data_IF_583333071645
#
_entry.id   IF_583333071645
#
_cell.length_a   1.000
_cell.length_b   1.000
_cell.length_c   1.000
_cell.angle_alpha   90.00
_cell.angle_beta   90.00
_cell.angle_gamma   90.00
#
_symmetry.space_group_name_H-M   'P 1'
#
loop_
_entity.id
_entity.type
_entity.pdbx_description
1 polymer ?
#
# COMPACT_ATOMS: atom_id res chain seq x y z
N UNK A 1 29.21 -1.52 -1.28
CA UNK A 1 28.14 -1.28 -0.44
C UNK A 1 26.77 -0.21 -1.17
N UNK A 2 25.65 -0.59 -0.57
CA UNK A 2 24.29 0.27 -1.24
C UNK A 2 23.64 0.51 -0.30
N UNK A 3 23.00 1.32 0.51
CA UNK A 3 22.24 1.71 1.16
C UNK A 3 20.85 2.83 0.93
N UNK A 4 20.10 1.49 0.61
CA UNK A 4 18.60 2.22 -0.22
C UNK A 4 17.58 3.08 1.02
N UNK A 5 17.53 3.81 1.61
CA UNK A 5 16.52 4.42 2.18
C UNK A 5 15.45 5.33 1.32
N UNK A 6 13.99 5.17 2.16
CA UNK A 6 12.82 5.87 1.93
C UNK A 6 11.97 5.30 2.48
N UNK A 7 10.45 6.19 1.83
CA UNK A 7 9.29 5.98 2.36
C UNK A 7 8.39 5.51 1.41
N UNK A 8 8.94 4.86 0.26
CA UNK A 8 8.36 3.76 -0.96
C UNK A 8 8.84 2.87 -0.98
N UNK A 9 8.10 1.63 -0.16
CA UNK A 9 8.83 0.43 -0.63
C UNK A 9 9.08 -0.54 -2.09
N UNK A 10 7.60 0.16 -3.02
CA UNK A 10 7.82 -0.48 -4.32
C UNK A 10 9.10 -0.07 -5.12
N UNK A 11 9.81 0.95 -5.36
CA UNK A 11 11.03 1.80 -5.24
C UNK A 11 12.35 1.09 -4.28
N UNK A 12 12.22 0.72 -3.63
CA UNK A 12 12.99 -0.15 -2.54
C UNK A 12 13.01 -1.32 -3.67
N UNK A 13 12.29 -2.05 -3.91
CA UNK A 13 12.67 -3.43 -4.16
C UNK A 13 12.65 -3.45 -5.60
N UNK A 14 12.27 -2.31 -6.26
CA UNK A 14 12.64 -2.15 -7.64
C UNK A 14 13.86 -1.90 -7.84
N UNK A 15 14.50 -0.78 -7.03
CA UNK A 15 16.31 -0.99 -7.04
C UNK A 15 17.17 -1.99 -6.22
N UNK A 16 15.99 -2.54 -5.46
CA UNK A 16 17.36 -4.07 -5.12
C UNK A 16 17.39 -4.59 -6.23
N UNK A 17 16.39 -5.28 -7.12
CA UNK A 17 16.16 -5.99 -8.19
C UNK A 17 16.94 -5.83 -9.37
N UNK A 18 16.97 -4.44 -9.43
CA UNK A 18 17.70 -3.70 -10.64
C UNK A 18 18.69 -3.75 -9.98
N UNK A 19 19.76 -4.14 -8.83
CA UNK A 19 21.33 -4.27 -8.72
C UNK A 19 21.78 -5.93 -8.78
N UNK A 20 20.57 -6.28 -8.41
CA UNK A 20 20.78 -8.16 -8.24
C UNK A 20 20.52 -8.56 -9.55
N UNK A 21 19.62 -7.85 -10.23
CA UNK A 21 20.20 -8.28 -12.30
C UNK A 21 21.63 -8.26 -12.79
N UNK A 22 21.74 -6.49 -12.30
CA UNK A 22 23.13 -6.28 -12.76
C UNK A 22 24.21 -7.08 -12.37
N UNK A 23 24.52 -7.38 -11.06
CA UNK A 23 25.00 -8.55 -10.40
C UNK A 23 25.44 -9.70 -10.92
N UNK A 24 24.60 -10.03 -11.63
CA UNK A 24 23.74 -11.76 -11.81
C UNK A 24 24.82 -11.47 -13.26
N UNK A 25 24.28 -10.14 -14.07
CA UNK A 25 24.73 -10.24 -15.25
C UNK A 25 26.64 -9.81 -15.74
N UNK A 26 27.25 -8.85 -14.46
CA UNK A 26 28.91 -8.73 -14.09
C UNK A 26 29.20 -10.49 -13.92
N UNK A 27 28.57 -11.42 -13.10
CA UNK A 27 29.02 -12.24 -12.89
C UNK A 27 28.57 -13.29 -13.49
N UNK A 28 28.37 -13.78 -14.36
CA UNK A 28 27.70 -14.77 -15.39
C UNK A 28 26.67 -15.24 -14.78
N UNK A 29 26.01 -14.64 -13.75
CA UNK A 29 24.98 -15.94 -12.66
C UNK A 29 25.86 -16.74 -11.53
N UNK A 30 27.05 -16.33 -11.75
CA UNK A 30 27.75 -16.73 -10.50
C UNK A 30 27.77 -16.17 -9.02
N UNK A 31 27.01 -16.05 -8.41
CA UNK A 31 26.30 -14.78 -7.30
C UNK A 31 25.49 -15.55 -6.29
N UNK A 32 25.71 -15.97 -5.07
CA UNK A 32 25.51 -16.57 -4.34
C UNK A 32 24.92 -15.39 -3.83
N UNK A 33 23.28 -15.59 -3.24
CA UNK A 33 22.10 -14.02 -3.07
C UNK A 33 22.01 -14.59 -1.04
N UNK A 34 22.17 -13.97 -0.48
CA UNK A 34 21.75 -13.87 1.14
C UNK A 34 20.53 -12.99 1.43
N UNK A 35 19.74 -13.12 1.62
CA UNK A 35 18.80 -12.48 2.17
C UNK A 35 18.15 -12.42 3.53
N UNK A 36 18.42 -11.19 4.11
CA UNK A 36 17.82 -11.06 5.56
C UNK A 36 16.68 -9.85 5.93
N UNK A 37 16.18 -10.12 6.66
CA UNK A 37 15.23 -9.18 6.92
C UNK A 37 14.55 -9.18 8.21
N UNK A 38 14.16 -7.77 9.14
CA UNK A 38 14.50 -6.90 10.08
C UNK A 38 15.26 -7.78 11.55
N UNK A 39 15.41 -8.82 12.02
CA UNK A 39 16.16 -9.48 12.94
C UNK A 39 16.77 -10.21 12.31
N UNK A 40 18.30 -10.28 12.71
CA UNK A 40 19.27 -11.19 12.27
C UNK A 40 20.04 -11.72 13.73
N UNK A 41 20.68 -13.15 12.98
CA UNK A 41 21.93 -13.61 14.21
C UNK A 41 22.99 -13.15 13.58
N UNK A 42 24.16 -12.44 14.41
CA UNK A 42 24.96 -12.39 13.99
C UNK A 42 26.08 -13.00 13.71
N UNK A 43 26.02 -14.51 14.50
CA UNK A 43 26.99 -15.68 14.28
C UNK A 43 26.57 -15.83 12.63
N UNK A 44 25.44 -15.84 11.96
CA UNK A 44 25.31 -16.48 10.40
C UNK A 44 25.80 -15.39 10.03
N UNK A 45 25.71 -13.91 9.94
CA UNK A 45 26.06 -12.85 9.57
C UNK A 45 27.93 -12.83 9.27
N UNK A 46 28.36 -13.22 10.37
CA UNK A 46 30.08 -13.45 10.41
C UNK A 46 30.29 -14.16 9.59
N UNK A 47 30.02 -15.54 9.78
CA UNK A 47 29.92 -16.67 8.75
C UNK A 47 30.09 -16.76 7.61
N UNK A 48 28.71 -15.65 6.97
CA UNK A 48 28.54 -15.90 5.33
C UNK A 48 29.42 -14.67 4.85
N UNK A 49 29.87 -13.50 5.85
CA UNK A 49 30.93 -12.50 5.32
C UNK A 49 32.06 -12.96 5.34
N UNK A 50 32.66 -13.95 6.31
CA UNK A 50 33.73 -14.57 6.28
C UNK A 50 34.16 -15.25 5.68
N UNK A 51 32.81 -16.38 5.28
CA UNK A 51 33.71 -17.85 4.57
C UNK A 51 33.38 -17.71 3.38
N UNK A 52 34.61 -17.94 2.59
CA UNK A 52 34.78 -18.03 1.67
C UNK A 52 34.98 -19.31 0.54
N UNK A 53 33.15 -19.88 -0.09
CA UNK A 53 32.50 -20.63 -0.19
C UNK A 53 34.11 -20.96 -2.07
N UNK A 54 34.25 -22.38 -1.92
CA UNK A 54 34.85 -23.06 -2.85
C UNK A 54 34.92 -22.70 -4.41
N UNK A 55 33.31 -22.71 -4.17
CA UNK A 55 32.01 -22.99 -5.13
C UNK A 55 31.55 -21.71 -6.13
N UNK A 56 31.39 -20.81 -4.89
CA UNK A 56 30.92 -19.60 -5.59
C UNK A 56 31.78 -18.34 -5.11
N UNK A 57 32.22 -17.49 -6.13
CA UNK A 57 33.70 -16.70 -5.84
C UNK A 57 32.65 -15.60 -5.56
N UNK A 58 31.73 -15.41 -5.99
CA UNK A 58 30.78 -13.66 -5.53
C UNK A 58 29.59 -13.81 -4.26
N UNK A 59 29.38 -13.25 -3.80
CA UNK A 59 28.75 -12.96 -3.19
C UNK A 59 27.78 -11.72 -2.85
N UNK A 60 26.00 -11.68 -3.05
CA UNK A 60 25.69 -10.75 -2.78
C UNK A 60 24.83 -10.89 -1.21
N UNK A 61 24.57 -10.08 -0.37
CA UNK A 61 24.41 -9.96 0.97
C UNK A 61 23.47 -8.84 0.90
N UNK A 62 22.35 -9.43 1.17
CA UNK A 62 20.98 -8.16 1.03
C UNK A 62 20.35 -8.37 2.58
N UNK A 63 20.26 -7.12 3.25
CA UNK A 63 19.59 -6.17 4.30
C UNK A 63 18.58 -5.82 4.51
N UNK A 64 17.45 -5.70 4.81
CA UNK A 64 16.07 -5.21 4.54
C UNK A 64 15.74 -4.75 6.07
N UNK A 65 15.47 -4.06 6.56
CA UNK A 65 15.23 -3.08 7.60
C UNK A 65 15.41 -3.52 8.66
N UNK A 66 16.76 -4.19 8.64
CA UNK A 66 17.29 -4.17 10.19
C UNK A 66 16.87 -3.86 11.17
N UNK A 67 16.89 -4.52 13.08
CA UNK A 67 16.91 -3.42 13.69
C UNK A 67 17.78 -2.57 14.01
N UNK A 68 18.84 -3.30 13.87
CA UNK A 68 20.20 -2.73 14.09
C UNK A 68 20.47 -1.25 13.40
N UNK A 69 19.62 -0.75 12.26
CA UNK A 69 19.47 0.73 12.04
C UNK A 69 19.00 1.49 13.26
N UNK A 70 18.02 0.85 13.92
CA UNK A 70 18.04 1.84 15.18
C UNK A 70 18.10 1.38 16.21
N UNK A 71 18.19 3.02 17.10
CA UNK A 71 18.72 2.49 18.44
C UNK A 71 18.35 1.74 18.88
N UNK A 72 19.53 0.95 19.33
CA UNK A 72 19.57 -0.23 20.37
C UNK A 72 20.12 -0.32 21.35
N UNK A 73 19.99 -1.41 22.25
CA UNK A 73 21.13 -1.55 23.76
C UNK A 73 21.89 -2.63 23.37
N UNK A 74 22.14 -2.94 22.16
CA UNK A 74 23.27 -3.59 21.32
C UNK A 74 24.14 -3.63 20.99
N UNK A 75 24.73 -1.99 21.62
CA UNK A 75 26.04 -1.38 21.11
C UNK A 75 27.21 -2.09 20.70
N UNK A 76 27.31 -3.15 21.49
CA UNK A 76 28.61 -3.59 21.08
C UNK A 76 28.50 -4.45 19.98
N UNK A 77 27.35 -5.16 19.41
CA UNK A 77 27.05 -5.85 18.23
C UNK A 77 27.12 -5.02 16.90
N UNK A 78 26.28 -4.06 17.13
CA UNK A 78 26.53 -2.84 16.21
C UNK A 78 28.13 -2.36 16.00
N UNK A 79 28.65 -2.18 16.74
CA UNK A 79 30.31 -1.86 16.29
C UNK A 79 31.36 -2.78 15.83
N UNK A 80 30.61 -4.41 16.25
CA UNK A 80 31.26 -5.35 15.88
C UNK A 80 30.70 -5.72 14.27
N UNK A 81 29.40 -5.51 14.22
CA UNK A 81 28.89 -5.46 12.44
C UNK A 81 29.52 -4.22 11.59
N UNK A 82 30.15 -3.05 12.06
CA UNK A 82 30.62 -1.90 11.69
C UNK A 82 32.11 -2.68 11.14
N UNK A 83 32.65 -3.43 12.04
CA UNK A 83 33.89 -3.67 12.08
C UNK A 83 33.96 -4.82 10.59
N UNK A 84 32.78 -5.71 10.80
CA UNK A 84 33.16 -6.83 9.78
C UNK A 84 32.75 -5.81 8.13
N UNK A 85 32.01 -4.61 8.30
CA UNK A 85 32.02 -4.15 6.99
C UNK A 85 32.88 -3.13 6.63
N UNK A 86 33.85 -2.86 8.01
CA UNK A 86 35.10 -2.47 7.06
C UNK A 86 36.00 -3.34 6.47
N UNK A 87 36.03 -4.55 6.56
CA UNK A 87 37.02 -5.19 6.31
C UNK A 87 36.25 -6.69 5.18
N UNK A 88 35.49 -6.28 4.36
CA UNK A 88 34.75 -7.00 3.72
C UNK A 88 35.34 -7.17 2.21
N UNK A 89 35.39 -8.34 2.67
CA UNK A 89 36.31 -9.43 0.79
C UNK A 89 35.70 -8.56 -0.41
N UNK A 90 36.53 -8.49 -1.28
CA UNK A 90 36.33 -7.77 -2.69
C UNK A 90 35.14 -8.28 -3.46
N UNK A 91 34.45 -9.16 -3.36
CA UNK A 91 33.70 -10.29 -3.87
C UNK A 91 32.35 -10.55 -3.31
N UNK A 92 32.48 -9.18 -1.96
CA UNK A 92 31.46 -9.40 -1.19
C UNK A 92 30.35 -8.26 -1.25
N UNK A 93 29.17 -8.28 -2.14
CA UNK A 93 28.51 -7.00 -2.16
C UNK A 93 27.26 -6.93 -1.19
N UNK A 94 27.43 -6.13 -0.31
CA UNK A 94 26.41 -5.45 0.64
C UNK A 94 25.56 -4.66 -0.08
N UNK A 95 23.89 -4.85 -0.21
CA UNK A 95 22.93 -4.07 0.09
C UNK A 95 21.83 -3.73 1.19
N UNK A 96 22.39 -2.53 1.66
CA UNK A 96 20.99 -2.10 3.03
C UNK A 96 19.81 -1.90 2.59
N UNK A 97 18.84 -2.03 2.81
CA UNK A 97 17.49 -1.28 2.58
C UNK A 97 16.76 -0.84 4.04
N UNK A 98 15.98 0.23 3.81
CA UNK A 98 15.96 1.13 5.20
C UNK A 98 14.45 1.76 4.57
N UNK A 99 13.10 1.47 4.82
CA UNK A 99 11.82 1.93 4.69
C UNK A 99 11.54 2.89 6.42
N UNK A 100 11.76 4.29 5.86
CA UNK A 100 11.80 5.29 7.10
C UNK A 100 10.17 5.94 6.41
N UNK A 101 8.88 6.07 7.32
CA UNK A 101 8.00 6.89 6.78
C UNK A 101 8.84 8.49 7.14
N UNK A 102 7.52 9.15 6.32
CA UNK A 102 8.26 10.66 6.64
C UNK A 102 7.68 11.60 7.61
N UNK A 103 8.98 12.06 8.13
CA UNK A 103 8.74 12.64 9.54
C UNK A 103 8.10 11.62 10.92
N UNK A 104 9.04 10.10 10.53
CA UNK A 104 8.75 8.91 11.38
C UNK A 104 10.18 9.64 12.53
N UNK A 105 8.53 10.13 13.53
CA UNK A 105 9.56 10.18 15.21
C UNK A 105 10.08 9.32 15.70
N UNK A 106 9.84 8.15 15.53
CA UNK A 106 10.02 7.26 16.04
C UNK A 106 11.34 6.33 15.80
N UNK A 107 11.58 6.64 14.32
CA UNK A 107 12.86 6.10 13.94
C UNK A 107 14.07 6.99 14.56
N UNK A 108 15.28 6.15 15.47
CA UNK A 108 15.95 6.88 16.23
C UNK A 108 17.24 6.02 15.22
N UNK A 109 17.92 7.02 14.15
CA UNK A 109 18.77 6.24 13.56
C UNK A 109 20.36 5.51 15.02
N UNK A 110 20.69 4.57 14.33
CA UNK A 110 22.01 4.12 14.83
C UNK A 110 23.11 4.61 14.37
N UNK A 111 24.68 3.95 15.32
CA UNK A 111 26.11 4.49 14.90
C UNK A 111 25.79 3.44 13.76
N UNK A 112 25.25 2.27 13.20
CA UNK A 112 25.43 1.80 12.23
C UNK A 112 24.70 2.40 10.86
N UNK A 113 23.31 3.18 10.99
CA UNK A 113 22.82 4.33 10.11
C UNK A 113 23.76 4.86 9.59
N UNK A 114 24.49 5.89 10.89
CA UNK A 114 25.25 7.01 10.23
C UNK A 114 26.09 6.12 9.23
N UNK A 115 27.26 4.96 9.78
CA UNK A 115 27.87 4.99 9.01
C UNK A 115 28.03 4.20 8.07
N UNK A 116 26.81 4.04 7.28
CA UNK A 116 26.02 3.53 6.29
C UNK A 116 25.53 4.52 5.28
N UNK A 117 25.23 5.78 5.99
CA UNK A 117 25.52 7.01 5.23
C UNK A 117 26.56 7.37 4.53
N UNK A 118 27.49 7.44 5.24
CA UNK A 118 29.08 7.81 5.08
C UNK A 118 29.88 7.43 4.38
N UNK A 119 29.89 5.95 3.95
CA UNK A 119 30.78 4.99 3.95
C UNK A 119 29.91 4.00 2.79
N UNK A 120 28.84 4.32 2.18
CA UNK A 120 28.20 3.82 0.70
C UNK A 120 27.32 4.62 -0.35
N UNK A 121 27.04 4.16 -1.24
CA UNK A 121 26.53 4.69 -2.29
C UNK A 121 24.84 4.79 -1.91
N UNK A 122 24.45 5.98 -1.40
CA UNK A 122 23.08 6.25 -0.69
C UNK A 122 22.24 6.74 -2.03
N UNK A 123 21.27 5.79 -1.97
CA UNK A 123 19.95 5.23 -2.57
C UNK A 123 18.52 6.09 -2.43
N UNK A 124 18.58 7.60 -2.36
CA UNK A 124 17.04 7.78 -1.82
C UNK A 124 15.59 7.36 -2.52
N UNK A 125 14.64 6.83 -1.88
CA UNK A 125 13.85 6.71 -2.56
C UNK A 125 12.37 7.03 -1.84
N UNK A 126 11.66 8.01 -2.61
CA UNK A 126 10.38 9.20 -2.09
C UNK A 126 9.23 7.93 -2.53
N UNK A 127 7.97 8.34 -2.07
CA UNK A 127 6.86 8.30 -2.12
C UNK A 127 6.35 9.07 -3.06
N UNK A 128 6.04 8.84 -4.11
CA UNK A 128 5.36 9.98 -5.81
C UNK A 128 3.88 10.41 -4.90
N UNK A 129 3.89 11.73 -4.82
CA UNK A 129 2.71 12.50 -4.54
C UNK A 129 2.15 12.64 -6.33
N UNK A 130 0.44 12.68 -6.09
CA UNK A 130 -0.20 12.24 -6.67
C UNK A 130 -0.27 12.44 -8.21
N UNK A 131 0.16 13.83 -8.58
CA UNK A 131 0.54 13.94 -9.58
C UNK A 131 1.66 13.30 -10.51
N UNK A 132 2.64 12.77 -9.93
CA UNK A 132 3.62 12.12 -9.95
C UNK A 132 3.36 10.71 -10.18
N UNK A 133 2.41 10.38 -9.19
CA UNK A 133 1.72 9.08 -9.67
C UNK A 133 1.23 9.03 -10.70
N UNK A 134 0.24 9.42 -10.88
CA UNK A 134 -0.56 9.46 -12.26
C UNK A 134 0.64 9.15 -13.40
N UNK A 135 1.42 10.06 -13.74
CA UNK A 135 2.25 10.12 -14.57
C UNK A 135 3.50 8.70 -14.70
N UNK A 136 3.71 8.71 -13.70
CA UNK A 136 4.40 7.17 -13.22
C UNK A 136 3.79 5.90 -13.94
N UNK A 137 2.93 5.97 -13.53
CA UNK A 137 1.81 4.63 -13.76
C UNK A 137 2.08 4.99 -15.16
N UNK A 138 1.18 5.97 -15.90
CA UNK A 138 1.48 6.09 -17.60
C UNK A 138 2.66 5.78 -17.95
N UNK A 139 3.61 6.48 -17.71
CA UNK A 139 4.64 6.17 -18.11
C UNK A 139 5.32 4.94 -18.40
N UNK A 140 5.06 4.44 -16.74
CA UNK A 140 5.67 2.82 -16.73
C UNK A 140 4.76 1.65 -17.48
N UNK A 141 3.29 1.95 -18.01
CA UNK A 141 2.81 1.48 -19.17
C UNK A 141 3.06 1.68 -20.76
N UNK A 142 3.49 2.73 -20.71
CA UNK A 142 4.23 3.44 -22.13
C UNK A 142 5.47 2.92 -22.59
N UNK A 143 6.18 2.62 -21.38
CA UNK A 143 7.37 1.75 -21.46
C UNK A 143 7.46 0.55 -21.83
N UNK A 144 6.09 -0.40 -21.71
CA UNK A 144 6.00 -1.53 -22.41
C UNK A 144 4.90 -1.38 -23.59
N UNK A 145 5.02 -0.45 -24.59
CA UNK A 145 4.30 0.04 -25.58
C UNK A 145 2.58 -0.30 -25.31
N UNK A 146 2.54 -0.05 -24.42
CA UNK A 146 0.92 0.06 -24.32
C UNK A 146 0.11 0.93 -24.03
N UNK A 147 -0.93 1.58 -23.68
CA UNK A 147 -1.42 2.32 -23.31
C UNK A 147 -2.45 2.56 -22.14
N UNK A 148 -2.90 3.94 -21.24
CA UNK A 148 -3.96 3.68 -20.33
C UNK A 148 -4.09 5.23 -20.05
N UNK A 149 -5.62 5.34 -20.31
CA UNK A 149 -5.97 6.25 -20.09
C UNK A 149 -6.17 7.34 -18.56
N UNK A 150 -6.30 8.17 -18.81
CA UNK A 150 -5.94 8.81 -17.09
C UNK A 150 -7.49 8.51 -16.47
N UNK A 151 -8.37 9.14 -16.89
CA UNK A 151 -9.60 8.27 -15.94
C UNK A 151 -9.34 6.81 -15.35
N UNK A 152 -8.81 5.94 -16.01
CA UNK A 152 -8.79 4.60 -15.37
C UNK A 152 -7.30 4.56 -14.61
N UNK A 153 -6.48 5.12 -14.67
CA UNK A 153 -5.52 5.22 -13.51
C UNK A 153 -6.31 5.79 -12.17
N UNK A 154 -6.95 6.58 -12.41
CA UNK A 154 -7.43 7.39 -11.40
C UNK A 154 -8.87 7.00 -10.49
N UNK A 155 -9.18 5.65 -11.79
CA UNK A 155 -10.35 4.99 -10.84
C UNK A 155 -9.29 3.88 -9.99
N UNK A 156 -8.04 3.46 -10.55
CA UNK A 156 -7.70 2.20 -9.23
C UNK A 156 -7.39 2.84 -8.54
N UNK A 157 -6.48 4.20 -8.66
CA UNK A 157 -5.88 5.07 -7.40
C UNK A 157 -7.22 4.92 -6.82
N UNK A 158 -8.52 5.12 -7.04
CA UNK A 158 -10.11 5.49 -6.01
C UNK A 158 -10.18 4.29 -5.23
N UNK A 159 -10.07 3.26 -6.12
CA UNK A 159 -10.57 1.90 -5.37
C UNK A 159 -9.28 0.96 -5.08
N UNK A 160 -7.78 1.06 -4.95
CA UNK A 160 -6.93 0.55 -4.61
C UNK A 160 -6.18 0.75 -3.31
N UNK A 161 -5.74 0.33 -2.26
CA UNK A 161 -5.06 1.08 -1.01
C UNK A 161 -3.83 1.69 -1.96
N UNK A 162 -3.38 2.70 -0.66
CA UNK A 162 -2.19 3.55 -1.05
C UNK A 162 -1.04 3.22 -1.02
N UNK A 163 -0.87 2.05 -2.02
CA UNK A 163 0.40 1.14 -2.02
C UNK A 163 0.53 0.46 -4.11
N UNK A 164 1.68 1.52 -4.30
CA UNK A 164 1.96 1.42 -5.19
C UNK A 164 2.42 0.17 -5.60
N UNK A 165 2.74 -0.62 -5.42
CA UNK A 165 3.01 -2.09 -5.54
C UNK A 165 1.63 -2.68 -6.11
N UNK A 166 0.44 -2.79 -5.46
CA UNK A 166 -0.77 -3.05 -5.62
C UNK A 166 -1.30 -2.61 -6.72
N UNK A 167 -1.04 -1.02 -6.89
CA UNK A 167 -1.71 -0.19 -8.15
C UNK A 167 -0.98 -1.26 -9.34
N UNK A 168 0.82 -1.01 -9.21
CA UNK A 168 1.21 -1.73 -10.54
C UNK A 168 1.30 -3.06 -10.80
N UNK A 169 0.97 -4.00 -9.74
CA UNK A 169 -0.12 -5.55 -9.85
C UNK A 169 -1.16 -5.49 -10.78
N UNK A 170 -2.30 -4.48 -10.33
CA UNK A 170 -3.65 -4.77 -11.07
C UNK A 170 -3.22 -4.02 -12.06
N UNK A 171 -2.41 -2.87 -12.75
CA UNK A 171 -2.39 -2.54 -13.60
C UNK A 171 -1.65 -3.58 -14.09
N UNK A 172 -0.38 -4.13 -14.10
CA UNK A 172 -0.16 -4.96 -14.83
C UNK A 172 -1.11 -6.40 -15.54
N UNK A 173 -2.30 -7.14 -13.94
CA UNK A 173 -3.18 -7.75 -14.99
C UNK A 173 -3.49 -7.21 -16.11
N UNK A 174 -4.15 -6.00 -15.79
CA UNK A 174 -4.94 -5.24 -16.92
C UNK A 174 -4.23 -5.77 -18.95
N UNK A 175 -2.64 -5.24 -18.39
CA UNK A 175 -1.73 -5.14 -19.70
C UNK A 175 -1.86 -6.63 -19.83
N UNK A 176 -1.96 -7.62 -19.46
CA UNK A 176 -2.32 -8.67 -20.05
C UNK A 176 -3.50 -9.17 -20.54
N UNK A 177 -4.47 -8.75 -20.52
CA UNK A 177 -5.59 -8.84 -20.96
C UNK A 177 -5.63 -7.78 -22.61
N UNK A 178 -5.52 -6.41 -22.36
CA UNK A 178 -5.09 -5.52 -23.18
C UNK A 178 -4.13 -4.65 -23.52
N UNK A 179 -3.77 -4.44 -24.36
CA UNK A 179 -2.72 -3.53 -24.57
C UNK A 179 -3.07 -2.08 -24.34
N UNK A 180 -4.64 -1.91 -24.42
CA UNK A 180 -5.09 -0.64 -24.47
C UNK A 180 -6.22 -0.38 -23.11
N UNK A 181 -5.69 0.12 -21.75
CA UNK A 181 -6.60 0.04 -20.97
C UNK A 181 -7.11 1.43 -20.51
N UNK A 182 -8.72 1.48 -20.38
CA UNK A 182 -9.59 2.53 -20.49
C UNK A 182 -10.64 2.50 -19.80
N UNK A 183 -11.38 3.54 -19.12
CA UNK A 183 -11.91 3.56 -17.84
C UNK A 183 -12.96 2.45 -18.39
N UNK A 184 -13.59 1.53 -19.34
CA UNK A 184 -14.28 0.58 -19.60
C UNK A 184 -13.67 -0.34 -19.16
N UNK A 185 -12.34 -0.62 -19.58
CA UNK A 185 -11.48 -1.97 -19.34
C UNK A 185 -11.21 -2.24 -17.96
N UNK A 186 -10.97 -1.00 -17.08
CA UNK A 186 -11.00 -1.30 -15.75
C UNK A 186 -12.32 -1.56 -15.04
N UNK A 187 -13.70 -0.87 -15.59
CA UNK A 187 -14.59 -1.39 -14.92
C UNK A 187 -15.32 -2.39 -15.25
N UNK A 188 -14.70 -3.02 -16.58
CA UNK A 188 -15.10 -4.43 -16.87
C UNK A 188 -14.45 -5.98 -16.51
N UNK A 189 -13.19 -5.22 -15.95
CA UNK A 189 -12.11 -6.60 -15.26
C UNK A 189 -12.36 -6.46 -13.91
N UNK A 190 -13.53 -5.51 -13.25
CA UNK A 190 -13.87 -5.60 -11.44
C UNK A 190 -15.25 -6.31 -11.92
N UNK A 191 -15.59 -7.33 -13.03
CA UNK A 191 -15.98 -8.48 -13.15
C UNK A 191 -15.64 -9.95 -12.63
N UNK A 192 -14.34 -10.30 -12.68
CA UNK A 192 -13.91 -11.35 -12.78
C UNK A 192 -12.89 -12.04 -11.33
N UNK A 193 -13.08 -11.36 -10.19
CA UNK A 193 -12.53 -11.85 -9.25
C UNK A 193 -13.66 -11.62 -7.87
N UNK A 194 -13.66 -12.55 -7.14
CA UNK A 194 -14.74 -12.53 -6.24
C UNK A 194 -15.22 -11.77 -5.20
N UNK A 195 -14.08 -10.89 -5.30
CA UNK A 195 -14.15 -9.47 -4.06
C UNK A 195 -14.32 -8.11 -5.07
N UNK A 196 -14.86 -8.30 -6.35
CA UNK A 196 -14.70 -7.14 -7.33
C UNK A 196 -16.01 -6.34 -7.01
N UNK A 197 -16.89 -6.93 -6.52
CA UNK A 197 -18.22 -5.86 -6.48
C UNK A 197 -18.30 -5.08 -5.37
N UNK A 198 -17.93 -4.99 -4.59
CA UNK A 198 -17.17 -4.13 -3.47
C UNK A 198 -17.20 -2.79 -4.00
N UNK A 199 -16.13 -2.46 -5.19
CA UNK A 199 -16.52 -1.39 -5.65
C UNK A 199 -17.75 -0.49 -6.84
N UNK A 200 -18.33 -1.38 -7.23
CA UNK A 200 -19.19 -1.18 -8.01
C UNK A 200 -20.56 -0.43 -6.94
N UNK A 201 -20.63 -1.15 -5.91
CA UNK A 201 -21.25 -0.83 -5.28
C UNK A 201 -21.10 0.69 -3.75
N UNK A 202 -19.71 0.62 -3.57
CA UNK A 202 -18.78 1.88 -3.00
C UNK A 202 -19.24 3.05 -3.79
N UNK A 203 -18.86 3.17 -5.22
CA UNK A 203 -18.77 4.29 -6.55
C UNK A 203 -20.43 4.42 -6.15
N UNK A 204 -21.25 3.61 -6.39
CA UNK A 204 -23.10 4.00 -6.30
C UNK A 204 -23.13 4.82 -4.85
N UNK A 205 -22.50 4.43 -3.80
CA UNK A 205 -22.76 4.62 -2.59
C UNK A 205 -22.24 6.16 -2.53
N UNK A 206 -20.75 6.52 -2.77
CA UNK A 206 -20.58 7.65 -3.06
C UNK A 206 -20.90 8.65 -3.89
N UNK A 207 -21.36 8.33 -5.01
CA UNK A 207 -21.93 9.44 -5.49
C UNK A 207 -23.07 9.61 -5.25
N UNK A 208 -24.02 8.84 -4.60
CA UNK A 208 -25.57 9.30 -3.89
C UNK A 208 -26.20 10.23 -4.93
N UNK A 209 -26.40 9.66 -5.86
CA UNK A 209 -26.97 9.95 -7.25
C UNK A 209 -28.56 9.45 -7.59
N UNK A 210 -28.09 7.99 -7.45
CA UNK A 210 -29.78 7.26 -7.39
C UNK A 210 -29.69 6.39 -6.44
N UNK A 211 -31.13 5.91 -5.78
CA UNK A 211 -31.33 4.95 -5.02
C UNK A 211 -31.41 3.63 -5.10
N UNK A 212 -31.72 3.52 -6.86
CA UNK A 212 -32.15 2.20 -7.39
C UNK A 212 -30.68 1.86 -7.89
N UNK A 213 -29.74 2.65 -8.39
CA UNK A 213 -28.37 2.18 -8.50
C UNK A 213 -27.76 1.53 -7.50
N UNK A 214 -27.67 2.24 -6.46
CA UNK A 214 -27.27 1.59 -5.07
C UNK A 214 -27.92 0.65 -4.07
N UNK A 215 -29.38 0.26 -4.51
CA UNK A 215 -29.56 -0.89 -4.20
C UNK A 215 -29.18 -2.00 -5.27
N UNK A 216 -29.55 -1.47 -6.36
CA UNK A 216 -28.97 -2.61 -7.56
C UNK A 216 -27.47 -3.15 -7.70
N UNK A 217 -26.74 -2.21 -7.19
CA UNK A 217 -25.11 -2.93 -6.50
C UNK A 217 -25.13 -3.52 -5.48
N UNK A 218 -25.72 -3.07 -4.17
CA UNK A 218 -26.06 -4.17 -3.49
C UNK A 218 -26.54 -5.43 -3.65
N UNK A 219 -27.70 -5.82 -4.19
CA UNK A 219 -28.10 -6.76 -4.67
C UNK A 219 -27.38 -7.90 -5.59
N UNK A 220 -26.12 -6.91 -6.73
CA UNK A 220 -25.57 -7.99 -7.55
C UNK A 220 -24.18 -8.32 -6.56
N UNK A 221 -23.52 -7.81 -5.66
CA UNK A 221 -23.05 -8.37 -4.63
C UNK A 221 -23.10 -9.41 -3.70
N UNK A 222 -24.40 -8.90 -3.47
CA UNK A 222 -25.08 -10.66 -2.90
C UNK A 222 -25.53 -11.54 -3.42
N UNK A 223 -26.04 -11.55 -4.97
CA UNK A 223 -26.19 -12.73 -5.86
C UNK A 223 -24.32 -13.43 -5.70
N UNK A 224 -23.42 -12.84 -6.53
CA UNK A 224 -22.27 -12.89 -6.32
C UNK A 224 -21.73 -14.41 -4.86
N UNK A 225 -22.42 -13.61 -3.52
CA UNK A 225 -21.74 -14.71 -2.71
C UNK A 225 -21.36 -13.89 -1.70
N UNK A 226 -21.49 -12.34 -1.59
CA UNK A 226 -21.41 -11.55 -0.31
C UNK A 226 -22.03 -12.03 0.68
N UNK A 227 -21.65 -12.28 1.91
CA UNK A 227 -22.54 -12.00 3.69
C UNK A 227 -23.11 -10.62 3.34
N UNK A 228 -24.54 -10.39 3.96
CA UNK A 228 -25.06 -9.32 4.51
C UNK A 228 -24.43 -8.71 5.57
N UNK A 229 -23.29 -9.21 6.58
CA UNK A 229 -22.68 -8.93 7.01
C UNK A 229 -21.57 -8.13 6.86
N UNK A 230 -21.40 -8.64 5.65
CA UNK A 230 -20.17 -7.97 4.94
C UNK A 230 -20.52 -6.37 4.57
N UNK A 231 -21.57 -6.39 3.69
CA UNK A 231 -22.42 -5.43 3.06
C UNK A 231 -22.54 -4.07 4.16
N UNK A 232 -22.63 -4.71 5.47
CA UNK A 232 -23.23 -3.47 6.43
C UNK A 232 -21.58 -2.93 6.79
N UNK A 233 -20.62 -4.27 6.82
CA UNK A 233 -19.18 -3.50 7.23
C UNK A 233 -18.95 -2.60 6.07
N UNK A 234 -18.90 -2.85 4.68
CA UNK A 234 -18.67 -1.73 3.91
C UNK A 234 -19.15 -0.31 3.76
N UNK A 235 -20.83 -0.29 4.04
CA UNK A 235 -21.41 0.65 4.52
C UNK A 235 -21.20 1.00 5.89
N UNK A 236 -20.87 0.84 6.89
CA UNK A 236 -20.11 1.27 8.27
C UNK A 236 -18.36 1.75 7.71
N UNK A 237 -17.71 1.45 6.95
CA UNK A 237 -16.13 1.59 6.75
C UNK A 237 -16.68 3.16 6.01
N UNK A 238 -17.44 3.15 4.89
CA UNK A 238 -17.88 4.69 3.87
C UNK A 238 -18.21 5.25 5.17
N UNK A 239 -19.04 5.76 5.79
CA UNK A 239 -19.41 6.04 6.72
C UNK A 239 -18.68 6.74 7.69
N UNK A 240 -17.44 6.01 8.02
CA UNK A 240 -16.74 6.51 9.22
C UNK A 240 -15.80 7.28 8.81
N UNK A 241 -15.11 6.39 7.60
CA UNK A 241 -14.34 7.59 6.44
C UNK A 241 -14.73 8.53 6.28
N UNK A 242 -15.81 8.68 6.15
CA UNK A 242 -16.73 9.83 5.74
C UNK A 242 -16.48 11.16 6.90
N UNK A 243 -16.80 10.44 8.26
CA UNK A 243 -16.93 11.11 9.48
C UNK A 243 -15.31 11.52 9.76
N UNK A 244 -14.53 10.94 9.97
CA UNK A 244 -12.88 11.06 10.21
C UNK A 244 -12.41 12.47 8.85
N UNK A 245 -13.00 12.04 7.59
CA UNK A 245 -12.49 13.17 6.61
C UNK A 245 -13.14 14.47 7.19
N UNK A 246 -14.69 14.29 7.47
CA UNK A 246 -15.21 15.73 7.99
C UNK A 246 -14.73 16.43 9.16
N UNK A 247 -14.29 15.50 10.51
CA UNK A 247 -14.11 16.36 11.09
C UNK A 247 -12.65 16.49 11.28
N UNK A 248 -11.71 15.97 10.68
CA UNK A 248 -10.23 16.90 9.54
C UNK A 248 -10.72 18.08 9.25
N UNK A 249 -11.14 18.56 8.60
CA UNK A 249 -11.57 19.67 7.71
C UNK A 249 -12.59 20.53 8.49
N UNK A 250 -13.29 19.92 9.23
CA UNK A 250 -13.64 21.16 10.74
C UNK A 250 -12.40 21.63 11.45
N UNK A 251 -11.56 20.71 11.66
CA UNK A 251 -9.94 21.33 12.23
C UNK A 251 -8.94 22.08 11.01
N UNK A 252 -10.10 22.65 9.91
CA UNK A 252 -9.15 23.39 9.01
C UNK A 252 -8.30 22.50 8.52
N UNK A 253 -7.79 21.60 8.28
CA UNK A 253 -6.89 20.11 7.58
C UNK A 253 -6.98 20.40 6.43
N UNK A 254 -6.55 20.83 5.57
CA UNK A 254 -6.57 20.89 3.52
C UNK A 254 -6.39 19.48 3.21
N UNK A 255 -6.49 19.21 1.83
CA UNK A 255 -6.82 17.65 1.91
C UNK A 255 -5.41 16.95 1.65
N UNK A 256 -4.64 18.12 1.79
CA UNK A 256 -3.19 17.12 1.74
C UNK A 256 -2.52 17.08 2.71
N UNK A 257 -3.15 17.66 4.03
CA UNK A 257 -3.07 17.27 5.21
C UNK A 257 -3.65 16.23 6.25
N UNK A 258 -4.68 16.25 5.32
CA UNK A 258 -5.56 14.57 5.56
C UNK A 258 -5.08 13.51 4.60
N UNK A 259 -5.03 14.07 3.62
CA UNK A 259 -4.24 12.67 2.96
C UNK A 259 -2.50 11.97 3.69
N UNK A 260 -2.16 12.97 4.52
CA UNK A 260 -0.55 12.79 5.09
C UNK A 260 -0.85 11.74 6.26
N UNK A 261 -1.95 12.12 7.25
CA UNK A 261 -2.40 12.17 8.44
C UNK A 261 -3.41 10.58 8.08
N UNK A 262 -4.31 10.56 7.38
CA UNK A 262 -4.93 9.48 7.25
C UNK A 262 -4.68 8.13 6.12
N UNK A 263 -3.27 8.47 5.52
CA UNK A 263 -2.84 7.91 4.49
C UNK A 263 -3.50 7.43 3.24
N UNK A 264 -4.46 7.91 3.07
CA UNK A 264 -5.80 7.86 1.99
C UNK A 264 -5.50 9.13 0.85
N UNK A 265 -5.44 8.55 -0.05
CA UNK A 265 -5.20 9.51 -1.53
C UNK A 265 -6.11 11.02 -1.80
N UNK A 266 -6.28 11.89 -1.85
CA UNK A 266 -6.35 12.95 -1.94
C UNK A 266 -7.54 12.74 -3.09
N UNK A 267 -8.07 11.69 -4.00
CA UNK A 267 -8.82 11.41 -5.18
C UNK A 267 -10.08 10.97 -4.37
N UNK A 268 -9.65 10.36 -3.60
CA UNK A 268 -10.28 9.48 -2.60
C UNK A 268 -11.11 10.72 -1.52
N UNK A 269 -10.09 11.96 -0.44
CA UNK A 269 -10.37 12.60 -0.17
C UNK A 269 -11.45 13.58 -0.50
N UNK A 270 -11.48 13.79 -2.06
CA UNK A 270 -12.31 14.59 -2.85
C UNK A 270 -13.32 13.93 -3.36
N UNK A 271 -13.81 12.66 -3.24
CA UNK A 271 -14.86 11.77 -3.47
C UNK A 271 -15.90 11.72 -2.16
N UNK A 272 -15.37 11.36 -1.25
CA UNK A 272 -15.82 11.38 0.06
C UNK A 272 -16.31 13.43 0.60
N UNK A 273 -15.71 14.24 0.00
CA UNK A 273 -15.96 15.19 0.39
C UNK A 273 -17.10 15.89 -0.44
N UNK A 274 -17.42 15.19 -1.67
CA UNK A 274 -18.30 15.49 -2.54
C UNK A 274 -19.59 14.78 -1.59
N UNK A 275 -19.23 13.40 -1.56
CA UNK A 275 -20.20 12.91 -0.90
C UNK A 275 -20.79 13.40 0.82
N UNK A 276 -20.31 14.04 1.66
CA UNK A 276 -20.51 14.51 2.58
C UNK A 276 -21.44 15.90 2.44
N UNK A 277 -20.84 16.40 1.27
CA UNK A 277 -21.94 17.70 0.57
C UNK A 277 -22.88 17.20 0.49
N UNK A 278 -23.13 16.23 -0.63
CA UNK A 278 -24.69 15.73 -0.72
C UNK A 278 -25.58 15.14 0.30
N UNK A 279 -24.99 13.95 0.85
CA UNK A 279 -25.46 13.34 2.03
C UNK A 279 -25.84 14.28 3.30
N UNK A 280 -25.11 15.47 3.53
CA UNK A 280 -25.03 15.77 4.85
C UNK A 280 -24.22 15.27 6.16
N UNK A 281 -23.84 15.76 7.03
CA UNK A 281 -23.18 15.22 8.08
C UNK A 281 -24.05 14.68 9.38
N UNK A 282 -24.97 15.60 9.93
CA UNK A 282 -26.36 15.30 10.11
C UNK A 282 -26.47 13.93 10.27
N UNK A 283 -26.99 13.15 8.48
CA UNK A 283 -27.86 12.06 8.36
C UNK A 283 -26.25 11.03 8.60
N UNK A 284 -25.12 11.04 8.13
CA UNK A 284 -23.73 10.35 8.74
C UNK A 284 -23.69 9.87 10.11
N UNK A 285 -23.90 10.29 10.98
CA UNK A 285 -24.00 10.35 12.14
C UNK A 285 -25.34 9.87 12.92
N UNK A 286 -26.69 9.74 11.84
CA UNK A 286 -27.87 9.49 12.42
C UNK A 286 -27.99 7.65 12.03
N UNK A 287 -27.65 8.00 10.59
CA UNK A 287 -26.95 6.18 10.33
C UNK A 287 -25.89 5.16 10.91
N UNK A 288 -24.93 5.99 11.25
CA UNK A 288 -23.52 5.13 11.90
C UNK A 288 -24.57 5.05 13.66
N UNK A 289 -25.28 5.77 14.24
CA UNK A 289 -25.53 5.42 15.33
C UNK A 289 -27.10 4.19 15.23
N UNK A 290 -27.60 4.29 14.30
CA UNK A 290 -29.08 3.73 13.19
C UNK A 290 -28.76 2.03 13.19
N UNK A 291 -27.50 1.89 12.65
CA UNK A 291 -26.15 0.45 12.43
C UNK A 291 -25.82 0.07 13.45
N UNK A 292 -25.20 0.70 14.49
CA UNK A 292 -24.74 0.25 15.65
C UNK A 292 -25.94 -0.23 16.44
N UNK A 293 -27.22 0.22 16.85
CA UNK A 293 -28.22 -0.07 17.60
C UNK A 293 -28.76 -1.51 16.52
N UNK A 294 -28.52 -1.25 15.09
CA UNK A 294 -28.90 -2.87 14.62
C UNK A 294 -28.04 -3.89 14.64
N UNK A 295 -26.81 -3.24 14.61
CA UNK A 295 -25.68 -4.34 14.89
C UNK A 295 -25.75 -4.83 16.43
N UNK A 296 -26.38 -4.46 17.55
CA UNK A 296 -26.87 -4.89 18.78
C UNK A 296 -27.82 -6.08 18.79
N UNK A 297 -28.87 -5.40 17.72
CA UNK A 297 -29.96 -6.53 17.39
C UNK A 297 -29.69 -7.62 17.12
N UNK A 298 -28.86 -7.85 15.73
CA UNK A 298 -28.78 -8.87 15.46
C UNK A 298 -27.59 -9.93 16.26
N UNK A 299 -26.47 -9.52 17.24
CA UNK A 299 -25.76 -10.21 18.14
C UNK A 299 -26.51 -10.81 18.66
N UNK A 300 -27.79 -9.90 18.98
CA UNK A 300 -28.74 -10.54 20.60
C UNK A 300 -29.79 -11.52 19.75
N UNK A 301 -29.69 -12.06 18.29
CA UNK A 301 -30.78 -12.78 17.80
C UNK A 301 -31.97 -11.96 17.39
N UNK A 302 -32.46 -10.78 17.91
CA UNK A 302 -33.37 -9.88 17.24
C UNK A 302 -33.91 -9.87 16.16
N UNK A 303 -32.79 -9.44 15.25
CA UNK A 303 -32.84 -9.37 13.96
C UNK A 303 -32.20 -10.00 13.29
N UNK A 304 -33.00 -10.92 12.00
CA UNK A 304 -31.86 -11.39 10.86
C UNK A 304 -30.79 -10.40 9.96
N UNK A 305 -29.64 -10.84 9.85
CA UNK A 305 -28.54 -10.19 9.05
C UNK A 305 -29.44 -9.27 7.68
N UNK A 306 -30.17 -10.48 7.39
CA UNK A 306 -30.75 -10.12 5.81
C UNK A 306 -31.98 -9.46 5.84
N UNK A 307 -32.48 -8.34 6.95
CA UNK A 307 -33.77 -7.72 7.28
C UNK A 307 -33.55 -6.82 7.86
N UNK A 308 -31.87 -6.81 8.62
CA UNK A 308 -31.04 -5.77 8.79
C UNK A 308 -30.56 -4.85 7.85
N UNK A 309 -29.79 -5.88 7.00
CA UNK A 309 -29.27 -4.52 5.94
C UNK A 309 -30.17 -4.00 4.88
N UNK A 310 -31.92 -4.65 4.51
CA UNK A 310 -32.85 -4.24 4.40
C UNK A 310 -33.02 -2.89 4.58
N UNK A 311 -33.52 -3.10 6.30
CA UNK A 311 -33.76 -1.59 7.01
C UNK A 311 -32.29 -0.49 6.97
N UNK A 312 -31.55 -0.99 7.13
CA UNK A 312 -30.32 0.08 6.93
C UNK A 312 -30.09 0.59 5.18
N UNK A 313 -30.23 0.19 4.19
CA UNK A 313 -30.54 0.43 3.12
C UNK A 313 -31.79 1.45 2.82
N UNK A 314 -33.42 0.79 2.85
CA UNK A 314 -34.16 1.82 3.19
C UNK A 314 -34.33 3.49 4.18
N UNK A 315 -33.00 2.99 5.12
CA UNK A 315 -32.86 4.32 5.84
C UNK A 315 -31.80 5.24 4.88
N UNK A 316 -30.86 4.71 4.38
CA UNK A 316 -29.92 5.26 3.41
C UNK A 316 -30.98 6.26 2.28
N UNK A 317 -31.65 5.45 2.25
CA UNK A 317 -32.55 6.44 0.38
C UNK A 317 -33.53 7.19 1.14
N UNK A 318 -33.97 7.11 2.01
CA UNK A 318 -34.79 8.27 2.83
C UNK A 318 -34.11 9.77 2.96
#
# INVERSE_FOLDING_TARGET
MYFIKGNEKYFINEKINDLIEKYKKEFNNDVKIHDFYAEINMQEVDDILNCNDIFTLNKLVIFRDLEYLHKTKNQKEILHFIELLNNLSENVVVIFTQFIEKNDRKFQPSDLYYFLEKHTEVIEVKKLDERLLISYIKNYVEAQNKTITNDAIIELIVHLPNDLSLIINEVNKLLIETPNITLQTVQNNNLTLPNDTTFGFINAFLAYENSTDILKKCYEQLALGASETSVINQIVSILVKAQTIYLLQQQDFTTLDISKETKIHSFQINLYTKFIKKIGYKKIVELLNYIADIDIDIKKGLIEEQNALKLIILTIIK
#
